data_IF_084156534057
#
_entry.id   IF_084156534057
#
_cell.length_a   1.000
_cell.length_b   1.000
_cell.length_c   1.000
_cell.angle_alpha   90.00
_cell.angle_beta   90.00
_cell.angle_gamma   90.00
#
_symmetry.space_group_name_H-M   'P 1'
#
loop_
_entity.id
_entity.type
_entity.pdbx_description
1 polymer ?
#
# COMPACT_ATOMS: atom_id res chain seq x y z
N UNK A 1 -32.97 -14.90 17.74
CA UNK A 1 -31.80 -15.29 16.11
C UNK A 1 -31.17 -13.55 15.61
N UNK A 2 -32.66 -12.86 15.67
CA UNK A 2 -31.80 -11.48 14.76
C UNK A 2 -30.27 -10.54 15.74
N UNK A 3 -30.27 -10.36 16.79
CA UNK A 3 -29.14 -10.39 17.68
C UNK A 3 -27.54 -9.92 16.98
N UNK A 4 -27.40 -12.05 16.77
CA UNK A 4 -26.22 -12.50 16.30
C UNK A 4 -25.59 -11.77 14.92
N UNK A 5 -26.76 -11.45 13.71
CA UNK A 5 -26.76 -11.51 12.76
C UNK A 5 -26.53 -9.97 12.63
N UNK A 6 -26.86 -8.65 13.57
CA UNK A 6 -26.83 -7.24 13.49
C UNK A 6 -24.80 -7.16 14.33
N UNK A 7 -24.34 -8.33 15.00
CA UNK A 7 -23.08 -8.31 15.76
C UNK A 7 -22.29 -8.98 14.46
N UNK A 8 -23.08 -9.67 14.06
CA UNK A 8 -21.92 -10.61 12.65
C UNK A 8 -21.63 -9.42 11.79
N UNK A 9 -22.75 -8.26 11.38
CA UNK A 9 -22.37 -7.33 10.23
C UNK A 9 -21.46 -6.36 10.72
N UNK A 10 -21.59 -5.77 11.93
CA UNK A 10 -20.81 -5.05 12.37
C UNK A 10 -18.65 -5.23 12.05
N UNK A 11 -18.86 -6.37 12.65
CA UNK A 11 -17.60 -7.31 13.15
C UNK A 11 -17.05 -6.96 11.22
N UNK A 12 -18.02 -8.08 10.64
CA UNK A 12 -17.58 -8.36 9.00
C UNK A 12 -17.25 -7.07 8.34
N UNK A 13 -18.14 -5.62 8.70
CA UNK A 13 -17.64 -4.49 7.70
C UNK A 13 -16.24 -4.04 8.69
N UNK A 14 -15.58 -4.05 9.63
CA UNK A 14 -14.73 -3.67 10.44
C UNK A 14 -14.11 -4.19 9.80
N UNK A 15 -13.51 -5.87 9.86
CA UNK A 15 -13.06 -6.56 8.53
C UNK A 15 -12.70 -5.96 7.71
N UNK A 16 -13.48 -5.92 6.74
CA UNK A 16 -13.40 -5.33 5.47
C UNK A 16 -13.12 -4.23 4.91
N UNK A 17 -12.88 -3.07 6.03
CA UNK A 17 -12.72 -1.82 5.58
C UNK A 17 -10.95 -1.89 5.93
N UNK A 18 -10.80 -2.64 7.07
CA UNK A 18 -9.22 -2.95 7.44
C UNK A 18 -8.56 -3.34 5.97
N UNK A 19 -9.45 -4.53 5.90
CA UNK A 19 -8.40 -5.07 4.83
C UNK A 19 -8.83 -4.30 3.05
N UNK A 20 -9.77 -3.69 2.86
CA UNK A 20 -9.81 -2.98 1.95
C UNK A 20 -8.76 -1.78 1.55
N UNK A 21 -8.80 -0.96 3.11
CA UNK A 21 -7.20 0.25 2.89
C UNK A 21 -6.30 -0.47 3.24
N UNK A 22 -6.60 -1.64 3.53
CA UNK A 22 -4.80 -2.05 4.17
C UNK A 22 -4.31 -2.63 2.40
N UNK A 23 -4.75 -3.19 1.51
CA UNK A 23 -5.08 -3.82 -0.11
C UNK A 23 -4.37 -2.41 -0.40
N UNK A 24 -5.36 -1.28 -0.69
CA UNK A 24 -4.99 0.08 -1.38
C UNK A 24 -3.45 0.88 -1.22
N UNK A 25 -3.55 0.66 0.06
CA UNK A 25 -2.18 1.29 0.54
C UNK A 25 -1.17 0.47 0.25
N UNK A 26 -0.59 -0.59 0.40
CA UNK A 26 0.17 -1.53 -0.19
C UNK A 26 0.35 -1.54 -1.55
N UNK A 27 -1.14 -1.33 -2.27
CA UNK A 27 -0.65 -1.27 -3.75
C UNK A 27 0.30 -0.10 -3.88
N UNK A 28 -0.66 1.45 -3.71
CA UNK A 28 0.22 2.62 -3.37
C UNK A 28 1.80 3.09 -3.53
N UNK A 29 1.77 2.15 -1.69
CA UNK A 29 3.09 2.39 -1.45
C UNK A 29 3.97 1.29 -2.66
N UNK A 30 3.42 0.36 -2.99
CA UNK A 30 4.37 -0.05 -3.95
C UNK A 30 4.93 0.10 -5.60
N UNK A 31 3.45 1.00 -5.88
CA UNK A 31 4.14 2.24 -6.77
C UNK A 31 4.95 2.95 -6.41
N UNK A 32 4.65 3.61 -5.31
CA UNK A 32 5.66 4.76 -5.04
C UNK A 32 7.25 4.21 -4.92
N UNK A 33 7.08 3.51 -4.14
CA UNK A 33 8.64 2.48 -4.14
C UNK A 33 9.40 2.36 -5.37
N UNK A 34 8.56 1.97 -6.63
CA UNK A 34 8.98 1.55 -7.58
C UNK A 34 9.14 2.56 -8.62
N UNK A 35 9.06 3.84 -8.30
CA UNK A 35 9.28 5.19 -9.25
C UNK A 35 10.68 5.45 -9.23
N UNK A 36 11.29 4.70 -10.24
CA UNK A 36 12.99 5.74 -10.44
C UNK A 36 12.76 7.26 -10.70
N UNK A 37 12.04 7.45 -11.51
CA UNK A 37 11.80 8.69 -12.42
C UNK A 37 10.62 9.49 -11.61
N UNK A 38 10.45 10.74 -10.96
CA UNK A 38 9.13 11.36 -10.94
C UNK A 38 8.59 12.35 -12.22
N UNK A 39 8.24 11.32 -12.86
CA UNK A 39 6.91 12.05 -13.67
C UNK A 39 5.73 12.44 -13.13
N UNK A 40 5.42 13.91 -13.30
CA UNK A 40 4.42 14.92 -12.95
C UNK A 40 3.01 14.05 -13.00
N UNK A 41 2.85 13.05 -14.37
CA UNK A 41 1.70 12.49 -14.22
C UNK A 41 1.80 11.12 -13.72
N UNK A 42 2.78 10.65 -12.89
CA UNK A 42 2.94 9.45 -12.06
C UNK A 42 2.47 9.89 -10.40
N UNK A 43 2.66 11.37 -10.31
CA UNK A 43 2.45 11.79 -9.24
C UNK A 43 0.65 12.20 -9.53
N UNK A 44 0.39 12.77 -10.59
CA UNK A 44 -1.18 12.78 -10.75
C UNK A 44 -2.11 11.34 -10.57
N UNK A 45 -1.45 10.44 -11.47
CA UNK A 45 -1.93 9.18 -11.08
C UNK A 45 -1.91 8.23 -9.25
N UNK A 46 -0.85 8.81 -9.36
CA UNK A 46 -1.05 7.89 -7.81
C UNK A 46 -1.69 8.70 -6.35
N UNK A 47 -2.68 9.86 -6.67
CA UNK A 47 -2.70 10.97 -6.13
C UNK A 47 -4.65 10.84 -6.72
N UNK A 48 -4.96 10.25 -8.13
CA UNK A 48 -6.05 9.89 -8.03
C UNK A 48 -6.62 9.02 -7.68
N UNK A 49 -5.60 7.58 -7.37
CA UNK A 49 -5.83 6.52 -6.81
C UNK A 49 -6.21 6.88 -5.27
N UNK A 50 -5.32 7.29 -4.62
CA UNK A 50 -5.61 7.87 -3.70
C UNK A 50 -7.29 8.97 -3.11
N UNK A 51 -7.24 9.75 -3.91
CA UNK A 51 -8.83 10.12 -4.34
C UNK A 51 -9.89 9.28 -4.89
N UNK A 52 -9.70 8.55 -5.69
CA UNK A 52 -10.62 7.11 -5.64
C UNK A 52 -10.91 6.56 -4.13
N UNK A 53 -9.96 6.19 -3.84
CA UNK A 53 -10.17 5.17 -2.28
C UNK A 53 -11.16 6.51 -1.41
N UNK A 54 -10.83 7.86 -0.96
CA UNK A 54 -11.41 8.78 -0.42
C UNK A 54 -13.13 8.64 -1.10
N UNK A 55 -12.96 8.75 -2.13
CA UNK A 55 -15.04 8.69 -2.98
C UNK A 55 -15.26 7.18 -2.26
N UNK A 56 -14.05 5.86 -2.69
CA UNK A 56 -15.13 4.62 -2.00
C UNK A 56 -15.63 4.72 -0.48
N UNK A 57 -14.80 5.55 0.43
CA UNK A 57 -15.20 5.24 1.39
C UNK A 57 -16.13 6.68 2.40
N UNK A 58 -16.42 7.39 1.17
CA UNK A 58 -17.65 8.62 1.40
C UNK A 58 -18.80 8.11 0.76
N UNK A 59 -19.04 7.12 -0.48
CA UNK A 59 -19.84 6.03 -1.04
C UNK A 59 -20.47 5.56 0.15
N UNK A 60 -19.13 4.85 0.70
CA UNK A 60 -20.12 3.57 1.53
C UNK A 60 -19.67 4.03 3.03
N UNK A 61 -19.79 5.28 3.58
CA UNK A 61 -19.94 6.13 4.66
C UNK A 61 -21.21 5.38 5.37
N UNK A 62 -22.31 5.12 4.64
CA UNK A 62 -23.79 4.33 5.18
C UNK A 62 -23.54 3.18 6.02
N UNK A 63 -22.49 2.69 6.11
CA UNK A 63 -22.16 1.34 6.20
C UNK A 63 -20.36 1.69 7.21
N UNK A 64 -19.43 2.16 6.57
CA UNK A 64 -18.38 2.58 7.36
C UNK A 64 -18.30 3.74 8.85
N UNK A 65 -18.44 3.41 9.52
CA UNK A 65 -18.28 4.59 10.63
C UNK A 65 -16.65 5.06 10.60
N UNK A 66 -16.53 6.96 10.52
CA UNK A 66 -15.67 7.36 10.06
C UNK A 66 -14.68 7.41 10.86
N UNK A 67 -15.07 7.29 12.40
CA UNK A 67 -14.81 7.64 13.67
C UNK A 67 -13.89 6.23 14.09
N UNK A 68 -14.65 4.54 13.54
CA UNK A 68 -13.12 3.46 13.54
C UNK A 68 -12.40 3.59 12.77
N UNK A 69 -12.23 4.59 11.10
CA UNK A 69 -11.36 4.41 10.32
C UNK A 69 -10.62 5.64 11.04
N UNK A 70 -10.57 6.52 11.82
CA UNK A 70 -9.55 7.37 12.28
C UNK A 70 -9.11 6.54 13.45
N UNK A 71 -9.41 5.81 14.13
CA UNK A 71 -9.16 5.26 15.01
C UNK A 71 -7.09 4.50 15.21
N UNK A 72 -6.72 4.64 16.59
CA UNK A 72 -5.65 4.36 16.33
C UNK A 72 -5.55 2.34 15.99
N UNK A 73 -6.21 1.75 16.07
CA UNK A 73 -6.54 0.72 16.41
C UNK A 73 -6.34 0.42 14.59
N UNK A 74 -6.94 1.24 14.23
CA UNK A 74 -7.22 1.00 12.66
C UNK A 74 -5.97 1.31 11.89
N UNK A 75 -5.20 2.25 12.22
CA UNK A 75 -4.21 2.84 12.35
C UNK A 75 -3.11 2.07 12.07
N UNK A 76 -2.60 1.21 12.99
CA UNK A 76 -1.76 0.50 13.40
C UNK A 76 -1.60 -0.83 12.66
N UNK A 77 -3.00 -1.68 12.56
CA UNK A 77 -3.01 -2.60 11.92
C UNK A 77 -2.53 -2.60 10.48
N UNK A 78 -3.52 -1.53 9.54
CA UNK A 78 -3.56 -1.04 8.04
C UNK A 78 -1.74 -0.75 8.29
N UNK A 79 -0.90 0.03 8.57
CA UNK A 79 0.78 0.41 8.78
C UNK A 79 1.48 -1.62 9.10
N UNK A 80 0.73 -2.13 9.99
CA UNK A 80 1.53 -3.35 10.09
C UNK A 80 1.39 -4.27 9.29
N UNK A 81 0.27 -4.62 8.39
CA UNK A 81 -0.31 -5.10 7.15
C UNK A 81 1.08 -4.76 5.91
N UNK A 82 0.55 -3.43 6.12
CA UNK A 82 1.86 -2.53 5.04
C UNK A 82 3.03 -2.82 4.93
N UNK A 83 3.25 -2.81 6.30
CA UNK A 83 4.84 -3.17 6.47
C UNK A 83 5.14 -4.55 6.25
N UNK A 84 4.70 -5.53 6.86
CA UNK A 84 4.96 -6.96 6.65
C UNK A 84 4.72 -7.23 4.86
N UNK A 85 3.92 -6.86 4.13
CA UNK A 85 3.72 -6.84 3.06
C UNK A 85 4.80 -6.52 1.65
N UNK A 86 5.62 -5.15 2.36
CA UNK A 86 6.03 -4.54 1.97
C UNK A 86 8.05 -4.84 2.15
N UNK A 87 8.39 -5.16 3.30
CA UNK A 87 9.17 -6.25 4.06
C UNK A 87 9.56 -7.46 2.39
N UNK A 88 9.38 -8.22 1.54
CA UNK A 88 9.89 -9.26 0.87
C UNK A 88 10.10 -7.75 -0.35
N UNK A 89 9.45 -7.22 -0.94
CA UNK A 89 9.93 -5.99 -1.83
C UNK A 89 11.23 -5.60 -1.40
N UNK A 90 11.26 -4.58 0.07
CA UNK A 90 12.83 -4.65 0.09
C UNK A 90 13.92 -5.35 0.61
N UNK A 91 13.52 -6.50 1.08
CA UNK A 91 14.27 -8.00 1.06
C UNK A 91 14.89 -8.37 -0.16
N UNK A 92 13.53 -8.58 -1.35
CA UNK A 92 14.30 -9.18 -2.39
C UNK A 92 15.53 -8.07 -3.52
N UNK A 93 14.87 -6.85 -3.18
CA UNK A 93 15.46 -5.88 -3.96
C UNK A 93 16.80 -5.55 -3.40
N UNK A 94 17.22 -5.84 -1.73
CA UNK A 94 18.42 -5.21 -1.13
C UNK A 94 19.21 -6.90 -1.55
N UNK A 95 18.87 -7.94 -1.57
CA UNK A 95 19.19 -9.18 -2.13
C UNK A 95 19.48 -9.43 -3.51
N UNK A 96 19.15 -8.69 -4.17
CA UNK A 96 19.02 -8.70 -5.92
C UNK A 96 20.24 -7.75 -5.80
N UNK A 97 20.16 -6.57 -5.11
CA UNK A 97 21.50 -5.48 -5.44
C UNK A 97 23.00 -6.58 -4.92
N UNK A 98 22.50 -7.23 -3.84
CA UNK A 98 24.07 -7.67 -3.14
C UNK A 98 24.59 -9.17 -3.62
N UNK A 99 23.67 -9.97 -4.22
CA UNK A 99 23.80 -10.83 -5.29
C UNK A 99 23.74 -10.80 -6.57
N UNK A 100 23.27 -9.61 -7.13
CA UNK A 100 23.83 -10.00 -8.65
C UNK A 100 24.17 -8.19 -8.88
N UNK A 101 25.11 -7.69 -9.11
CA UNK A 101 25.85 -6.42 -9.49
C UNK A 101 24.86 -6.27 -10.74
N UNK A 102 24.19 -5.28 -10.88
CA UNK A 102 23.72 -5.16 -12.68
C UNK A 102 25.04 -4.96 -13.53
N UNK A 103 25.26 -5.97 -14.46
CA UNK A 103 25.56 -5.61 -15.45
C UNK A 103 26.45 -3.98 -16.27
N UNK A 104 25.21 -3.28 -16.00
CA UNK A 104 25.87 -1.75 -16.47
C UNK A 104 26.49 -1.21 -15.38
N UNK A 105 26.63 -1.72 -14.18
CA UNK A 105 27.79 -1.30 -13.56
C UNK A 105 29.57 -1.47 -14.28
N UNK A 106 28.59 -2.39 -14.25
CA UNK A 106 30.53 -3.34 -14.93
C UNK A 106 30.49 -2.30 -16.38
N UNK A 107 29.65 -2.24 -17.15
CA UNK A 107 30.05 -1.56 -18.86
C UNK A 107 30.47 0.32 -18.27
N UNK A 108 29.97 0.62 -17.72
CA UNK A 108 30.26 1.86 -17.05
C UNK A 108 31.65 2.20 -16.18
N UNK A 109 32.35 0.77 -15.32
CA UNK A 109 33.82 0.67 -15.14
C UNK A 109 34.41 0.13 -16.27
N UNK A 110 34.27 -0.17 -17.37
CA UNK A 110 34.98 -0.30 -18.57
C UNK A 110 35.24 0.68 -19.48
N UNK A 111 34.16 1.90 -19.52
CA UNK A 111 34.50 2.86 -19.97
C UNK A 111 35.16 4.08 -19.34
N UNK A 112 35.44 3.91 -18.20
CA UNK A 112 36.22 4.71 -17.88
C UNK A 112 37.76 4.43 -17.07
N UNK A 113 38.08 3.20 -17.49
CA UNK A 113 38.72 3.09 -17.81
C UNK A 113 39.42 2.92 -19.20
N UNK A 114 39.16 3.65 -19.89
CA UNK A 114 39.88 4.09 -21.22
C UNK A 114 40.33 5.56 -21.73
#
# INVERSE_FOLDING_TARGET
MYGSFLLFDDDFIHVVSITFTSLILTELLMVALTIRTWHPLMILAQLLSLACYVLSLIVLKSHFDPEFLQSWDFIWRVLLVTLISCLPLYVLKFVQVKCKPPIQQKLMQYATLK
#
